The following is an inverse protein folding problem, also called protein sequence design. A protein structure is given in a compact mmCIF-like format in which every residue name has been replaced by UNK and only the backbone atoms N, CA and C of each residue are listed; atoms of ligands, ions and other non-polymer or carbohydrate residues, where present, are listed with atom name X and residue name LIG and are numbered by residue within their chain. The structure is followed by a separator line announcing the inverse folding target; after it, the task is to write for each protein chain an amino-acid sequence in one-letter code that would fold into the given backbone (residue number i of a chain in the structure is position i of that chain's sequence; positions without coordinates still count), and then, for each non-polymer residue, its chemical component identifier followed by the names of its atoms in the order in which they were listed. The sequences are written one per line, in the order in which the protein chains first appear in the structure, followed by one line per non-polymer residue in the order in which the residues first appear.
data_IF_408922111891
#
_entry.id   IF_408922111891
#
_cell.length_a   1.000
_cell.length_b   1.000
_cell.length_c   1.000
_cell.angle_alpha   90.00
_cell.angle_beta   90.00
_cell.angle_gamma   90.00
#
_symmetry.space_group_name_H-M   'P 1'
#
loop_
_entity.id
_entity.type
_entity.pdbx_description
1 polymer ?
#
# COMPACT_ATOMS: atom_id res chain seq x y z
N UNK A 1 -14.62 -7.56 -24.33
CA UNK A 1 -15.08 -6.38 -24.36
C UNK A 1 -15.01 -5.22 -23.41
N UNK A 2 -13.70 -4.72 -23.30
CA UNK A 2 -12.95 -3.92 -22.43
C UNK A 2 -13.78 -2.27 -22.26
N UNK A 3 -14.53 -2.46 -20.99
CA UNK A 3 -15.82 -1.08 -20.77
C UNK A 3 -14.03 -0.03 -20.33
N UNK A 4 -14.10 0.68 -20.74
CA UNK A 4 -12.53 1.24 -20.51
C UNK A 4 -13.64 2.87 -20.08
N UNK A 5 -14.02 2.96 -18.54
CA UNK A 5 -15.00 4.00 -18.10
C UNK A 5 -13.93 4.96 -17.44
N UNK A 6 -13.53 6.22 -18.64
CA UNK A 6 -12.81 7.36 -18.38
C UNK A 6 -13.44 8.40 -17.52
N UNK A 7 -13.49 8.68 -16.19
CA UNK A 7 -14.18 8.99 -15.43
C UNK A 7 -13.55 10.57 -15.61
N UNK A 8 -13.97 11.67 -15.65
CA UNK A 8 -14.01 12.98 -14.84
C UNK A 8 -14.81 13.72 -14.00
N UNK A 9 -14.33 14.02 -13.00
CA UNK A 9 -15.26 14.90 -11.91
C UNK A 9 -15.12 14.41 -10.55
N UNK A 10 -15.92 14.60 -9.95
CA UNK A 10 -16.24 14.05 -8.29
C UNK A 10 -17.57 13.00 -8.27
N UNK A 11 -17.12 12.03 -8.26
CA UNK A 11 -18.25 10.67 -8.01
C UNK A 11 -17.99 10.08 -6.53
N UNK A 12 -19.38 9.74 -5.90
CA UNK A 12 -19.21 9.51 -4.63
C UNK A 12 -18.83 7.83 -4.90
N UNK A 13 -19.28 7.20 -5.71
CA UNK A 13 -18.83 5.63 -6.43
C UNK A 13 -18.43 5.09 -7.10
N UNK A 14 -17.27 4.67 -7.86
CA UNK A 14 -17.51 3.96 -9.06
C UNK A 14 -17.29 2.35 -8.57
N UNK A 15 -18.73 1.46 -9.34
CA UNK A 15 -18.09 0.20 -9.43
C UNK A 15 -18.75 -0.19 -11.18
N UNK A 16 -16.90 -1.03 -11.27
CA UNK A 16 -17.18 -1.37 -12.61
C UNK A 16 -16.57 -3.06 -12.64
N UNK A 17 -17.28 -3.72 -13.57
CA UNK A 17 -16.72 -5.44 -14.02
C UNK A 17 -15.90 -5.52 -14.47
N UNK A 18 -15.20 -4.72 -14.96
CA UNK A 18 -13.76 -4.51 -16.28
C UNK A 18 -13.10 -3.02 -14.90
N UNK A 19 -12.17 -2.69 -16.37
CA UNK A 19 -11.06 -1.77 -15.82
C UNK A 19 -11.35 0.11 -15.28
N UNK A 20 -11.05 0.01 -14.38
CA UNK A 20 -11.60 1.63 -14.07
C UNK A 20 -9.98 2.17 -15.05
N UNK A 21 -10.22 3.39 -15.18
CA UNK A 21 -9.39 4.44 -15.71
C UNK A 21 -9.84 5.71 -15.08
N UNK A 22 -9.27 6.19 -13.57
CA UNK A 22 -9.55 7.68 -13.36
C UNK A 22 -8.33 8.13 -13.64
N UNK A 23 -8.83 9.43 -14.32
CA UNK A 23 -8.28 10.84 -14.74
C UNK A 23 -8.15 12.23 -14.08
N UNK A 24 -7.54 12.92 -13.25
CA UNK A 24 -7.82 14.18 -12.91
C UNK A 24 -9.26 14.13 -12.14
N UNK A 25 -9.42 13.32 -11.35
CA UNK A 25 -10.47 13.08 -10.91
C UNK A 25 -10.66 12.86 -9.24
N UNK A 26 -11.73 13.40 -8.58
CA UNK A 26 -11.86 12.61 -7.27
C UNK A 26 -12.81 11.46 -6.86
N UNK A 27 -12.62 10.14 -6.58
CA UNK A 27 -13.87 9.30 -6.41
C UNK A 27 -13.67 8.95 -5.26
N UNK A 28 -15.13 8.63 -4.48
CA UNK A 28 -15.20 8.55 -3.12
C UNK A 28 -14.94 6.89 -2.68
N UNK A 29 -15.08 6.09 -3.86
CA UNK A 29 -14.68 4.69 -3.36
C UNK A 29 -14.99 3.99 -5.18
N UNK A 30 -13.52 3.12 -4.65
CA UNK A 30 -13.41 2.49 -6.85
C UNK A 30 -13.93 0.74 -6.00
N UNK A 31 -14.40 0.03 -6.87
CA UNK A 31 -14.24 -1.25 -7.18
C UNK A 31 -14.67 -1.48 -8.40
N UNK A 32 -13.06 -1.78 -9.03
CA UNK A 32 -13.01 -2.39 -10.28
C UNK A 32 -12.37 -4.02 -10.21
N UNK A 33 -11.96 -4.47 -11.45
CA UNK A 33 -11.37 -5.48 -11.93
C UNK A 33 -9.64 -5.02 -11.73
N UNK A 34 -9.42 -4.03 -12.30
CA UNK A 34 -8.19 -3.44 -12.36
C UNK A 34 -8.62 -1.50 -12.19
N UNK A 35 -7.55 -1.27 -11.55
CA UNK A 35 -7.59 0.47 -11.49
C UNK A 35 -6.30 0.55 -11.91
N UNK A 36 -6.34 1.92 -12.34
CA UNK A 36 -5.58 2.91 -12.84
C UNK A 36 -5.93 4.57 -12.93
N UNK A 37 -5.16 5.05 -11.63
CA UNK A 37 -5.27 6.65 -11.13
C UNK A 37 -4.04 7.00 -12.06
N UNK A 38 -4.49 8.28 -12.91
CA UNK A 38 -3.48 8.91 -13.16
C UNK A 38 -3.81 10.71 -12.64
N UNK A 39 -2.97 11.59 -11.67
CA UNK A 39 -3.39 12.48 -10.96
C UNK A 39 -5.00 12.80 -10.48
N UNK A 40 -5.17 11.45 -9.79
CA UNK A 40 -6.51 11.42 -9.40
C UNK A 40 -6.37 11.34 -8.23
N UNK A 41 -7.36 11.08 -7.26
CA UNK A 41 -7.72 10.86 -5.85
C UNK A 41 -9.15 9.54 -5.76
N UNK A 42 -8.59 9.02 -5.24
CA UNK A 42 -9.44 8.06 -4.75
C UNK A 42 -10.12 7.53 -2.86
N UNK A 43 -11.03 7.54 -2.40
CA UNK A 43 -11.03 7.09 -1.04
C UNK A 43 -10.57 5.36 -1.19
N UNK A 44 -11.74 4.40 -0.42
CA UNK A 44 -11.19 2.89 -0.63
C UNK A 44 -10.94 2.42 -2.03
N UNK A 45 -10.12 1.66 -2.40
CA UNK A 45 -9.98 1.16 -3.11
C UNK A 45 -10.30 -0.56 -3.32
N UNK A 46 -10.87 -0.98 -4.07
CA UNK A 46 -10.83 -2.78 -3.85
C UNK A 46 -10.58 -3.10 -5.44
N UNK A 47 -10.24 -3.51 -5.47
CA UNK A 47 -9.51 -3.96 -7.32
C UNK A 47 -9.23 -5.51 -6.73
N UNK A 48 -9.97 -6.65 -7.67
CA UNK A 48 -9.74 -8.04 -8.07
C UNK A 48 -8.42 -8.58 -8.94
N UNK A 49 -8.24 -7.30 -10.25
CA UNK A 49 -6.80 -7.39 -10.34
C UNK A 49 -5.81 -6.26 -9.69
N UNK A 50 -5.01 -5.88 -10.45
CA UNK A 50 -4.03 -4.70 -10.43
C UNK A 50 -4.56 -3.28 -9.59
N UNK A 51 -3.73 -2.36 -9.33
CA UNK A 51 -3.84 -1.37 -8.93
C UNK A 51 -2.49 -0.29 -9.33
N UNK A 52 -2.64 0.76 -10.32
CA UNK A 52 -1.68 1.62 -10.54
C UNK A 52 -1.84 3.24 -9.90
N UNK A 53 -1.39 3.44 -9.46
CA UNK A 53 -1.03 5.02 -8.89
C UNK A 53 0.14 5.70 -9.54
N UNK A 54 -0.22 6.89 -10.25
CA UNK A 54 0.37 7.76 -10.86
C UNK A 54 0.33 8.73 -10.57
N UNK A 55 0.81 10.13 -10.02
CA UNK A 55 0.39 11.65 -9.45
C UNK A 55 -0.48 11.70 -8.67
N UNK A 56 -0.83 10.56 -8.06
CA UNK A 56 -2.37 10.34 -6.96
C UNK A 56 -1.86 9.99 -6.20
N UNK A 57 -3.45 10.05 -5.25
CA UNK A 57 -3.61 8.70 -4.23
C UNK A 57 -4.36 8.53 -4.13
N UNK A 58 -4.55 7.18 -2.68
CA UNK A 58 -6.41 7.09 -2.65
C UNK A 58 -5.76 6.20 -0.71
N UNK A 59 -6.96 6.31 -0.54
CA UNK A 59 -7.14 5.57 0.71
C UNK A 59 -6.85 4.31 0.57
N UNK A 60 -7.26 3.28 1.63
CA UNK A 60 -7.15 2.18 1.86
C UNK A 60 -7.16 1.48 0.73
N UNK A 61 -6.02 0.11 -0.04
CA UNK A 61 -6.30 -0.80 -0.87
C UNK A 61 -6.11 -1.80 -0.65
N UNK A 62 -7.66 -2.74 -0.86
CA UNK A 62 -7.34 -4.20 -1.42
C UNK A 62 -7.05 -4.50 -2.92
N UNK A 63 -6.62 -5.33 -3.13
CA UNK A 63 -5.78 -5.84 -4.12
C UNK A 63 -5.46 -6.98 -4.24
N UNK A 64 -5.87 -7.82 -5.46
CA UNK A 64 -5.88 -9.50 -5.18
C UNK A 64 -4.99 -9.58 -6.29
N UNK A 65 -4.34 -8.64 -7.03
CA UNK A 65 -3.06 -8.80 -7.72
C UNK A 65 -1.57 -7.81 -7.51
N UNK A 66 -1.18 -6.78 -7.93
CA UNK A 66 0.02 -6.37 -8.09
C UNK A 66 -0.35 -4.31 -7.79
N UNK A 67 0.24 -3.87 -7.12
CA UNK A 67 0.52 -2.81 -6.53
C UNK A 67 1.49 -1.69 -7.10
N UNK A 68 1.36 -0.77 -7.75
CA UNK A 68 2.27 0.05 -7.99
C UNK A 68 2.20 1.42 -7.68
N UNK A 69 2.80 2.35 -7.31
CA UNK A 69 2.73 3.23 -6.89
C UNK A 69 3.84 4.20 -7.29
N UNK A 70 3.72 5.74 -8.07
CA UNK A 70 4.42 6.24 -8.88
C UNK A 70 4.42 7.51 -8.80
N UNK A 71 5.08 8.67 -7.57
CA UNK A 71 4.76 9.67 -7.29
C UNK A 71 3.67 9.71 -6.81
N UNK A 72 3.08 8.81 -5.76
CA UNK A 72 1.73 8.87 -5.21
C UNK A 72 1.77 8.23 -3.89
N UNK A 73 0.24 8.50 -3.29
CA UNK A 73 0.52 7.35 -1.65
C UNK A 73 -0.56 7.14 -1.83
N UNK A 74 -0.86 5.87 -0.86
CA UNK A 74 -2.73 5.53 -0.35
C UNK A 74 -2.22 5.27 0.99
N UNK A 75 -3.45 5.10 1.72
CA UNK A 75 -3.45 4.79 2.92
C UNK A 75 -2.93 2.65 2.96
N UNK A 76 -3.40 2.05 3.91
CA UNK A 76 -2.97 1.11 4.60
C UNK A 76 -3.74 0.15 3.34
N UNK A 77 -2.71 -1.47 2.74
CA UNK A 77 -2.35 -1.64 1.91
C UNK A 77 -2.13 -3.08 2.03
N UNK A 78 -3.55 -3.89 1.52
CA UNK A 78 -3.38 -5.63 1.73
C UNK A 78 -3.46 -6.19 -0.19
N UNK A 79 -2.38 -6.33 -0.68
CA UNK A 79 -1.94 -6.94 -1.56
C UNK A 79 -1.44 -8.11 -1.96
N UNK A 80 -2.42 -8.92 -2.64
CA UNK A 80 -1.96 -10.52 -2.57
C UNK A 80 -0.69 -10.20 -3.63
N UNK A 81 -0.46 -9.89 -4.45
CA UNK A 81 0.62 -9.95 -5.82
C UNK A 81 1.24 -9.01 -4.98
N UNK A 82 2.62 -8.87 -5.90
CA UNK A 82 3.65 -7.57 -5.34
C UNK A 82 3.01 -5.95 -5.00
N UNK A 83 4.40 -5.64 -4.47
CA UNK A 83 3.87 -4.19 -4.16
C UNK A 83 5.52 -3.37 -4.60
N UNK A 84 5.23 -2.26 -5.30
CA UNK A 84 6.04 -1.53 -6.33
C UNK A 84 6.05 0.07 -5.54
N UNK A 85 6.91 0.67 -5.25
CA UNK A 85 6.65 2.36 -4.57
C UNK A 85 7.69 2.50 -5.39
N UNK A 86 7.94 3.97 -6.39
CA UNK A 86 8.54 4.93 -6.42
C UNK A 86 8.19 6.56 -6.60
N UNK A 87 8.77 7.17 -5.41
CA UNK A 87 8.85 8.65 -5.08
C UNK A 87 7.38 8.82 -5.04
N UNK A 88 7.03 7.80 -3.60
CA UNK A 88 5.20 7.92 -3.33
C UNK A 88 5.69 7.04 -1.72
N UNK A 89 4.41 6.62 -1.08
CA UNK A 89 4.38 5.74 -0.03
C UNK A 89 3.17 5.12 0.72
N UNK A 90 2.93 4.54 1.46
CA UNK A 90 1.97 3.94 2.35
C UNK A 90 2.44 4.01 3.56
N UNK A 91 1.10 4.00 4.54
CA UNK A 91 1.03 4.10 5.98
C UNK A 91 1.03 2.54 6.30
N UNK A 92 0.68 1.66 5.39
CA UNK A 92 1.32 0.17 6.18
C UNK A 92 0.95 -0.79 5.22
N UNK A 93 1.53 -2.33 4.66
CA UNK A 93 1.67 -3.23 3.62
C UNK A 93 1.64 -4.30 4.57
N UNK A 94 0.94 -5.15 3.97
CA UNK A 94 0.74 -6.46 4.06
C UNK A 94 0.69 -7.04 2.66
N UNK A 95 1.66 -7.49 2.16
CA UNK A 95 2.17 -8.00 0.40
C UNK A 95 2.38 -9.75 0.85
N UNK A 96 1.43 -10.32 0.18
CA UNK A 96 2.16 -12.00 -0.15
C UNK A 96 2.88 -12.24 -1.11
N UNK A 97 2.91 -11.11 -2.08
CA UNK A 97 4.52 -11.13 -3.04
C UNK A 97 5.79 -10.16 -1.83
N UNK A 98 6.49 -10.09 -3.01
CA UNK A 98 7.51 -8.85 -3.11
C UNK A 98 7.20 -7.35 -2.91
N UNK A 99 7.72 -6.97 -2.04
CA UNK A 99 7.56 -5.39 -1.39
C UNK A 99 8.93 -4.51 -1.67
N UNK A 100 8.95 -3.93 -3.16
CA UNK A 100 9.94 -2.86 -3.86
C UNK A 100 9.84 -2.04 -3.19
N UNK A 101 10.74 -1.00 -2.20
CA UNK A 101 10.37 0.43 -2.23
C UNK A 101 11.76 0.95 -3.04
N UNK A 102 11.53 1.71 -4.41
CA UNK A 102 12.56 2.29 -5.14
C UNK A 102 12.82 3.78 -4.69
N UNK A 103 13.34 4.32 -5.47
CA UNK A 103 13.92 6.10 -5.45
C UNK A 103 13.08 6.93 -4.21
N UNK A 104 13.07 7.58 -2.96
CA UNK A 104 12.40 8.36 -2.19
C UNK A 104 10.95 7.49 -1.95
N UNK A 105 10.85 6.43 -2.15
CA UNK A 105 9.95 5.86 -1.15
C UNK A 105 9.62 5.49 -0.05
N UNK A 106 8.71 5.32 1.21
CA UNK A 106 8.47 5.24 1.93
C UNK A 106 6.88 4.82 2.44
N UNK A 107 7.40 3.60 3.22
CA UNK A 107 6.54 3.22 4.33
C UNK A 107 6.49 2.93 5.59
N UNK A 108 5.59 3.11 6.57
CA UNK A 108 5.26 3.38 7.91
C UNK A 108 5.77 1.47 8.30
N UNK A 109 5.03 0.92 8.03
CA UNK A 109 5.06 -0.70 8.38
C UNK A 109 4.94 -1.76 7.21
N UNK A 110 5.92 -2.49 7.09
CA UNK A 110 5.82 -3.44 5.67
C UNK A 110 5.54 -5.15 6.31
N UNK A 111 4.71 -5.74 5.94
CA UNK A 111 5.28 -7.20 6.01
C UNK A 111 4.98 -7.99 5.02
N UNK A 112 6.09 -8.63 4.53
CA UNK A 112 5.94 -9.68 3.15
C UNK A 112 7.17 -10.46 3.39
N UNK A 113 7.07 -11.46 2.50
CA UNK A 113 7.89 -12.13 2.32
C UNK A 113 9.17 -11.70 2.20
N UNK A 114 9.67 -11.07 1.00
CA UNK A 114 10.58 -10.38 0.61
C UNK A 114 10.64 -8.99 0.59
N UNK A 115 11.61 -7.80 1.44
CA UNK A 115 11.88 -6.52 1.46
C UNK A 115 12.75 -5.82 0.58
N UNK A 116 12.44 -5.17 -0.54
CA UNK A 116 13.97 -4.78 -1.24
C UNK A 116 13.86 -3.46 -0.95
N UNK A 117 14.48 -2.19 -0.36
CA UNK A 117 14.61 -1.27 -0.29
C UNK A 117 15.90 -0.46 -0.93
N UNK A 118 15.41 0.26 -1.99
CA UNK A 118 17.09 1.29 -2.71
C UNK A 118 17.25 2.04 -1.71
N UNK A 119 18.50 3.01 -1.93
CA UNK A 119 18.84 4.18 -1.91
C UNK A 119 18.48 5.37 -1.87
N UNK A 120 17.46 5.92 -0.52
CA UNK A 120 16.84 7.01 -0.64
C UNK A 120 15.37 6.37 -0.09
N UNK A 121 15.30 5.55 -0.03
CA UNK A 121 13.87 4.38 0.40
C UNK A 121 14.07 4.70 2.13
N UNK A 122 12.65 5.11 2.69
CA UNK A 122 12.54 4.13 4.08
C UNK A 122 11.40 3.91 4.41
N UNK A 123 12.03 3.19 5.61
CA UNK A 123 11.12 2.17 5.99
C UNK A 123 11.02 2.43 8.03
N UNK A 124 9.55 2.09 8.38
CA UNK A 124 9.99 3.15 9.75
C UNK A 124 10.22 1.76 10.60
N UNK A 125 9.47 0.90 10.15
CA UNK A 125 9.70 -0.31 10.56
C UNK A 125 9.44 -1.30 9.94
N UNK A 126 10.25 -2.17 9.27
CA UNK A 126 10.13 -3.52 8.71
C UNK A 126 10.57 -4.83 9.36
N UNK A 127 10.10 -5.58 9.21
CA UNK A 127 9.80 -7.12 9.54
C UNK A 127 10.64 -7.61 10.56
N UNK A 128 12.27 -7.55 9.90
CA UNK A 128 13.38 -7.44 10.43
C UNK A 128 13.49 -6.50 12.12
N UNK A 129 13.33 -5.68 12.09
CA UNK A 129 13.55 -4.64 13.10
C UNK A 129 12.74 -4.84 14.01
N UNK A 130 10.82 -5.24 13.54
CA UNK A 130 10.04 -5.18 14.52
C UNK A 130 9.75 -6.67 15.25
N UNK A 131 10.90 -7.56 14.51
CA UNK A 131 11.27 -8.86 15.56
C UNK A 131 12.37 -8.14 16.01
N UNK A 132 13.27 -7.63 16.03
CA UNK A 132 14.56 -7.66 16.91
C UNK A 132 13.82 -6.37 18.11
N UNK A 133 12.94 -5.49 17.88
CA UNK A 133 12.25 -4.65 18.69
C UNK A 133 11.34 -5.99 19.45
N UNK A 134 10.79 -6.55 19.02
CA UNK A 134 9.86 -7.29 19.77
C UNK A 134 10.47 -8.17 21.12
N UNK A 135 11.35 -8.78 20.28
CA UNK A 135 12.93 -9.86 21.16
C UNK A 135 13.60 -8.79 22.14
N UNK A 136 13.62 -8.04 22.25
CA UNK A 136 14.42 -6.72 23.33
C UNK A 136 13.54 -6.64 24.25
N UNK A 137 12.16 -5.55 23.55
CA UNK A 137 11.40 -5.59 24.49
C UNK A 137 10.67 -6.71 25.63
N UNK A 138 10.66 -7.91 25.15
CA UNK A 138 10.19 -9.19 25.35
C UNK A 138 11.39 -9.64 26.38
N UNK A 139 12.50 -9.48 26.16
CA UNK A 139 13.89 -9.48 27.54
C UNK A 139 13.82 -8.70 28.55
N UNK A 140 13.48 -6.97 27.84
CA UNK A 140 13.48 -6.28 29.34
C UNK A 140 12.41 -6.64 30.27
N UNK A 141 11.17 -6.86 29.80
CA UNK A 141 9.75 -6.98 30.57
C UNK A 141 10.24 -8.79 31.41
N UNK A 142 10.89 -9.23 30.62
CA UNK A 142 11.00 -10.72 31.65
C UNK A 142 11.76 -10.82 32.92
N UNK A 143 13.16 -9.73 32.45
CA UNK A 143 14.29 -9.34 33.22
C UNK A 143 13.46 -8.25 34.58
N UNK A 144 12.52 -7.41 33.96
CA UNK A 144 11.78 -6.63 35.04
C UNK A 144 10.99 -7.71 35.84
N UNK A 145 10.05 -8.29 35.27
CA UNK A 145 9.32 -8.78 36.16
C UNK A 145 9.51 -10.43 37.09
N UNK A 146 11.50 -10.68 36.84
CA UNK A 146 11.68 -11.72 37.79
C UNK A 146 12.75 -10.52 38.90
N UNK A 147 12.72 -9.42 38.54
CA UNK A 147 13.11 -8.31 40.14
C UNK A 147 12.18 -8.49 40.29
N UNK A 148 11.00 -7.91 40.23
CA UNK A 148 9.26 -7.52 41.08
C UNK A 148 9.50 -8.64 41.75
N UNK A 149 9.58 -10.14 41.00
CA UNK A 149 8.74 -11.78 41.99
C UNK A 149 9.92 -11.74 42.76
N UNK A 150 10.74 -10.83 43.01
CA UNK A 150 11.65 -11.35 44.53
C UNK A 150 11.23 -10.32 45.74
#
# INVERSE_FOLDING_TARGET
MDEHVATKGILRSLEVAGDAAVERSLIGAINAHNVSLHQAAAGPVMSSGDVAITQGGCGPVMCSGDVTIRQGGCGPSIVHGNLSIEQGGTQSVIAAGEARLGDHAYVGVVLAPKVTVEAGAKVLLSTPQALAFGAGAGVAVALLSRLFRR
#
